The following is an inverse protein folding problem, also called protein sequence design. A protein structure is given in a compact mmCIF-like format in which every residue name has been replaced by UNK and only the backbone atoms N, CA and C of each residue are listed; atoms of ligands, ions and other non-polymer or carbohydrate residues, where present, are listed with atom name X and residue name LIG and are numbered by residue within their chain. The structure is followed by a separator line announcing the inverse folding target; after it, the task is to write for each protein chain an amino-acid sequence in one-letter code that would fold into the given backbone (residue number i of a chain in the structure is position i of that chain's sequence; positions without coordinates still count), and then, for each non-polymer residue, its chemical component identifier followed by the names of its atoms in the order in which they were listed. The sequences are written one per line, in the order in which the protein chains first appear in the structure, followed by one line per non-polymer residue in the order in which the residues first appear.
data_IF_493827783518
#
_entry.id   IF_493827783518
#
_cell.length_a   1.000
_cell.length_b   1.000
_cell.length_c   1.000
_cell.angle_alpha   90.00
_cell.angle_beta   90.00
_cell.angle_gamma   90.00
#
_symmetry.space_group_name_H-M   'P 1'
#
loop_
_entity.id
_entity.type
_entity.pdbx_description
1 polymer ?
#
# COMPACT_ATOMS: atom_id res chain seq x y z
N UNK A 1 -11.56 17.42 9.03
CA UNK A 1 -11.55 16.62 7.79
C UNK A 1 -10.93 14.99 8.87
N UNK A 2 -11.83 14.16 8.51
CA UNK A 2 -11.50 12.65 9.16
C UNK A 2 -10.38 12.33 8.26
N UNK A 3 -9.19 11.96 8.56
CA UNK A 3 -8.50 11.00 7.65
C UNK A 3 -8.53 9.52 8.28
N UNK A 4 -9.19 8.85 7.55
CA UNK A 4 -9.94 7.48 7.97
C UNK A 4 -8.74 6.46 7.82
N UNK A 5 -8.75 6.56 9.44
CA UNK A 5 -7.17 5.11 9.85
C UNK A 5 -8.30 4.10 9.31
N UNK A 6 -7.12 3.21 8.45
CA UNK A 6 -6.87 1.78 7.64
C UNK A 6 -5.89 0.82 8.39
N UNK A 7 -6.74 -0.26 8.46
CA UNK A 7 -5.53 -1.50 8.28
C UNK A 7 -5.77 -2.30 7.46
N UNK A 8 -4.66 -2.41 6.82
CA UNK A 8 -4.75 -3.90 5.67
C UNK A 8 -3.45 -4.75 5.54
N UNK A 9 -3.96 -6.19 5.54
CA UNK A 9 -2.89 -7.38 5.40
C UNK A 9 -2.84 -7.47 4.15
N UNK A 10 -1.50 -7.74 3.66
CA UNK A 10 -1.29 -8.47 2.47
C UNK A 10 0.67 -8.44 2.25
N UNK A 11 1.27 -9.11 1.21
CA UNK A 11 2.17 -9.04 0.81
C UNK A 11 2.97 -7.67 0.22
N UNK A 12 3.59 -7.44 0.65
CA UNK A 12 4.55 -5.86 0.37
C UNK A 12 5.27 -6.60 -0.91
N UNK A 13 5.04 -5.83 -2.40
CA UNK A 13 5.59 -5.90 -3.41
C UNK A 13 6.50 -4.89 -4.01
N UNK A 14 7.04 -4.78 -4.77
CA UNK A 14 7.52 -3.44 -5.36
C UNK A 14 7.24 -3.51 -7.00
N UNK A 15 6.66 -2.67 -7.37
CA UNK A 15 6.55 -2.98 -8.53
C UNK A 15 7.44 -1.76 -9.20
N UNK A 16 7.83 -1.86 -10.40
CA UNK A 16 8.48 -1.16 -11.24
C UNK A 16 8.20 -0.78 -12.53
N UNK A 17 6.81 -1.32 -12.75
CA UNK A 17 5.92 -0.52 -13.85
C UNK A 17 5.56 1.09 -13.87
N UNK A 18 6.09 1.85 -14.63
CA UNK A 18 6.07 2.97 -15.09
C UNK A 18 5.19 3.87 -14.69
N UNK A 19 3.41 3.34 -14.99
CA UNK A 19 2.36 3.85 -14.86
C UNK A 19 2.07 3.71 -13.58
N UNK A 20 2.44 2.78 -12.46
CA UNK A 20 2.06 2.74 -11.24
C UNK A 20 2.92 3.82 -10.31
N UNK A 21 4.57 4.01 -10.88
CA UNK A 21 4.96 4.75 -10.37
C UNK A 21 4.54 6.25 -10.12
N UNK A 22 3.75 6.45 -11.81
CA UNK A 22 3.23 8.13 -11.84
C UNK A 22 2.05 8.06 -11.39
N UNK A 23 1.08 7.01 -11.20
CA UNK A 23 -0.22 7.23 -10.67
C UNK A 23 -0.01 7.39 -9.26
N UNK A 24 0.83 6.65 -8.22
CA UNK A 24 1.09 6.43 -6.86
C UNK A 24 1.96 7.72 -6.16
N UNK A 25 3.09 7.40 -7.26
CA UNK A 25 4.28 8.13 -6.87
C UNK A 25 5.14 7.73 -5.99
N UNK A 26 4.95 6.01 -5.89
CA UNK A 26 5.59 4.85 -4.56
C UNK A 26 5.71 3.67 -5.59
N UNK A 27 7.07 2.96 -5.62
CA UNK A 27 7.04 1.75 -6.26
C UNK A 27 6.09 0.68 -5.63
N UNK A 28 6.05 0.84 -4.24
CA UNK A 28 5.83 0.15 -3.14
C UNK A 28 4.02 -0.33 -2.99
N UNK A 29 3.50 -1.83 -3.43
CA UNK A 29 1.87 -1.87 -3.21
C UNK A 29 1.90 -3.73 -2.26
N UNK A 30 0.91 -3.14 -1.47
CA UNK A 30 0.45 -4.39 -0.77
C UNK A 30 -0.81 -4.95 -1.78
N UNK A 31 -0.10 -6.55 -1.93
CA UNK A 31 -0.61 -7.61 -2.78
C UNK A 31 -1.41 -8.44 -1.89
N UNK A 32 -2.70 -8.83 -2.10
CA UNK A 32 -3.50 -9.56 -1.51
C UNK A 32 -3.02 -11.15 -1.77
N UNK A 33 -2.68 -11.77 -0.84
CA UNK A 33 -2.23 -13.31 -0.85
C UNK A 33 -3.39 -14.29 -1.60
N UNK A 34 -4.61 -14.05 -1.77
CA UNK A 34 -5.58 -14.88 -1.71
C UNK A 34 -5.50 -14.96 -3.49
N UNK A 35 -5.51 -13.37 -3.82
CA UNK A 35 -5.92 -13.01 -5.65
C UNK A 35 -4.58 -12.30 -6.08
N UNK A 36 -3.62 -12.60 -5.53
CA UNK A 36 -2.23 -11.77 -5.93
C UNK A 36 -2.40 -10.38 -6.71
N UNK A 37 -3.84 -9.77 -6.35
CA UNK A 37 -3.88 -8.22 -7.04
C UNK A 37 -3.60 -7.45 -6.15
N UNK A 38 -3.31 -5.99 -6.55
CA UNK A 38 -2.73 -5.38 -6.04
C UNK A 38 -3.79 -4.17 -4.89
N UNK A 39 -3.97 -4.58 -4.04
CA UNK A 39 -5.56 -3.52 -3.08
C UNK A 39 -4.96 -2.20 -2.96
N UNK A 40 -3.65 -2.32 -2.42
CA UNK A 40 -3.04 -0.86 -1.87
C UNK A 40 -1.97 -0.59 -2.81
N UNK A 41 -1.51 0.88 -3.02
CA UNK A 41 -0.57 1.57 -3.07
C UNK A 41 -0.16 1.88 -1.40
N UNK A 42 1.15 1.68 -1.37
CA UNK A 42 2.17 1.94 -0.19
C UNK A 42 2.63 3.29 -0.03
N UNK A 43 2.75 4.35 0.42
CA UNK A 43 4.10 5.21 0.83
C UNK A 43 4.23 5.22 2.19
N UNK A 44 5.32 5.10 2.58
CA UNK A 44 5.50 5.70 4.18
C UNK A 44 6.93 6.82 3.96
N UNK A 45 6.61 7.69 5.05
CA UNK A 45 7.83 8.53 5.12
C UNK A 45 8.64 8.18 6.15
N UNK A 46 7.76 6.75 7.04
CA UNK A 46 9.16 6.89 8.31
C UNK A 46 9.49 5.59 8.34
N UNK A 47 8.92 4.50 7.78
CA UNK A 47 9.13 3.50 7.82
C UNK A 47 9.61 3.01 6.28
N UNK A 48 10.98 1.63 6.17
CA UNK A 48 11.66 1.57 4.99
C UNK A 48 10.85 0.37 4.56
N UNK A 49 9.62 0.83 3.93
CA UNK A 49 8.94 -0.41 2.80
C UNK A 49 9.69 -1.11 2.45
N UNK A 50 11.08 -1.15 2.19
CA UNK A 50 11.77 -1.90 1.38
C UNK A 50 12.36 -3.21 2.04
N UNK A 51 12.45 -2.94 3.08
CA UNK A 51 13.28 -4.28 4.12
C UNK A 51 12.01 -5.20 4.35
N UNK A 52 11.00 -4.82 3.89
CA UNK A 52 9.59 -5.90 4.56
C UNK A 52 8.97 -6.29 2.69
N UNK A 53 9.91 -5.50 1.90
CA UNK A 53 9.39 -6.04 0.54
C UNK A 53 9.93 -7.68 0.30
N UNK A 54 8.35 -8.16 -0.07
CA UNK A 54 8.28 -10.01 -0.55
C UNK A 54 7.89 -10.68 0.80
N UNK A 55 7.27 -10.06 1.72
CA UNK A 55 7.07 -10.47 2.77
C UNK A 55 5.47 -10.24 3.12
N UNK A 56 5.00 -10.71 3.81
CA UNK A 56 3.37 -10.40 4.42
C UNK A 56 3.30 -9.92 5.94
N UNK A 57 2.73 -8.86 5.55
CA UNK A 57 2.76 -8.13 6.94
C UNK A 57 1.41 -7.20 7.13
N UNK A 58 0.92 -6.78 8.11
CA UNK A 58 -0.56 -5.67 8.21
C UNK A 58 0.18 -4.21 7.94
N UNK A 59 -0.22 -3.22 7.69
CA UNK A 59 0.50 -2.04 7.69
C UNK A 59 -0.71 -1.38 8.43
N UNK A 60 -0.45 -0.20 8.78
CA UNK A 60 -1.56 0.81 9.05
C UNK A 60 -1.60 2.35 8.42
N UNK A 61 -1.64 2.74 8.52
CA UNK A 61 -2.34 4.14 7.68
C UNK A 61 -3.59 4.82 7.73
N UNK A 62 -3.64 5.94 6.83
CA UNK A 62 -4.33 6.84 6.28
C UNK A 62 -4.93 6.48 4.72
N UNK A 63 -5.97 6.20 4.14
CA UNK A 63 -6.57 6.25 3.04
C UNK A 63 -6.03 7.79 2.00
N UNK A 64 -5.53 8.05 1.28
CA UNK A 64 -4.99 8.87 0.67
C UNK A 64 -6.32 9.79 0.02
N UNK A 65 -7.05 10.57 0.42
CA UNK A 65 -8.04 11.32 -0.71
C UNK A 65 -7.41 10.91 -2.26
N UNK A 66 -8.50 11.01 -2.71
CA UNK A 66 -8.40 10.63 -4.12
C UNK A 66 -8.33 9.50 -4.75
N UNK A 67 -7.76 8.18 -3.78
CA UNK A 67 -7.75 7.37 -4.20
C UNK A 67 -8.60 6.10 -4.02
N UNK A 68 -9.30 5.05 -4.66
CA UNK A 68 -8.39 4.74 -5.93
C UNK A 68 -9.24 6.18 -6.79
N UNK A 69 -9.08 6.28 -8.16
CA UNK A 69 -9.51 7.37 -9.05
C UNK A 69 -10.35 6.88 -9.58
N UNK A 70 -10.45 5.53 -9.57
CA UNK A 70 -11.78 4.75 -10.72
C UNK A 70 -11.92 3.61 -9.94
N UNK A 71 -13.51 3.06 -9.66
CA UNK A 71 -13.99 1.95 -9.12
C UNK A 71 -13.24 0.73 -9.80
N UNK A 72 -12.73 0.08 -8.88
CA UNK A 72 -11.65 -1.34 -9.10
C UNK A 72 -10.79 -1.00 -9.21
N UNK A 73 -10.40 0.51 -8.98
CA UNK A 73 -8.65 0.45 -9.38
C UNK A 73 -7.76 0.23 -7.68
N UNK A 74 -6.66 0.08 -7.28
CA UNK A 74 -5.94 0.00 -6.05
C UNK A 74 -6.25 1.25 -5.17
N UNK A 75 -6.48 1.28 -4.12
CA UNK A 75 -6.25 2.65 -2.89
C UNK A 75 -4.83 2.48 -2.66
N UNK A 76 -5.13 3.83 -2.27
CA UNK A 76 -3.62 4.39 -1.46
C UNK A 76 -3.47 4.43 -0.20
N UNK A 77 -2.87 3.94 0.56
CA UNK A 77 -2.25 3.67 1.96
C UNK A 77 -0.85 4.88 2.42
N UNK A 78 -1.35 5.76 3.30
CA UNK A 78 0.23 6.51 3.28
C UNK A 78 0.04 5.47 5.00
N UNK A 79 1.34 4.59 4.95
CA UNK A 79 1.60 4.02 5.74
C UNK A 79 2.16 4.67 7.18
N UNK A 80 2.34 4.59 8.26
CA UNK A 80 2.50 5.34 9.51
C UNK A 80 3.06 4.24 10.37
N UNK A 81 3.02 3.02 10.39
CA UNK A 81 3.53 1.89 11.13
C UNK A 81 3.03 0.17 10.28
N UNK A 82 4.40 -0.28 10.18
CA UNK A 82 3.89 -1.98 9.74
C UNK A 82 4.20 -2.61 11.38
N UNK A 83 3.06 -3.32 11.28
CA UNK A 83 2.00 -3.92 12.47
C UNK A 83 3.21 -5.82 12.44
N UNK A 84 3.33 -6.12 11.82
CA UNK A 84 4.54 -7.43 12.03
C UNK A 84 3.71 -8.22 11.06
N UNK A 85 4.48 -9.17 10.87
CA UNK A 85 4.02 -10.42 10.03
C UNK A 85 2.81 -11.38 10.69
N UNK A 86 1.78 -11.14 9.86
CA UNK A 86 1.03 -12.17 9.95
C UNK A 86 0.67 -13.85 9.76
#
# INVERSE_FOLDING_TARGET
MEEQQVEAGGRIKRREEPEFLRQFGTPFALVDEIGGEVSYALKSDTEELEEYAGRSVRVRGFLVEGFPVEPGAPGYISVTEVVGEG
#
